data_IF_754496077294
#
_entry.id   IF_754496077294
#
_cell.length_a   1.000
_cell.length_b   1.000
_cell.length_c   1.000
_cell.angle_alpha   90.00
_cell.angle_beta   90.00
_cell.angle_gamma   90.00
#
_symmetry.space_group_name_H-M   'P 1'
#
loop_
_entity.id
_entity.type
_entity.pdbx_description
1 polymer ?
#
# COMPACT_ATOMS: atom_id res chain seq x y z
N UNK A 1 13.24 -23.23 2.24
CA UNK A 1 12.09 -22.56 1.75
C UNK A 1 12.56 -21.01 1.68
N UNK A 2 12.23 -20.46 0.66
CA UNK A 2 12.65 -19.38 0.43
C UNK A 2 11.83 -17.79 1.07
N UNK A 3 12.59 -17.15 1.91
CA UNK A 3 11.88 -16.16 2.73
C UNK A 3 11.62 -14.72 1.92
N UNK A 4 10.15 -14.37 1.91
CA UNK A 4 9.44 -13.28 1.62
C UNK A 4 8.87 -12.32 2.44
N UNK A 5 9.20 -10.98 2.64
CA UNK A 5 8.74 -10.14 3.56
C UNK A 5 7.59 -9.65 3.06
N UNK A 6 6.85 -9.69 3.68
CA UNK A 6 5.22 -8.94 3.58
C UNK A 6 5.32 -7.73 4.67
N UNK A 7 5.76 -6.43 3.99
CA UNK A 7 5.43 -5.04 5.12
C UNK A 7 4.40 -4.44 4.55
N UNK A 8 3.14 -4.76 5.98
CA UNK A 8 2.53 -3.74 5.52
C UNK A 8 2.54 -2.44 6.19
N UNK A 9 1.95 -1.19 5.91
CA UNK A 9 2.01 0.17 6.73
C UNK A 9 1.19 -0.41 7.80
N UNK A 10 0.26 -0.61 8.02
CA UNK A 10 -0.54 -1.12 9.21
C UNK A 10 0.35 -2.22 10.41
N UNK A 11 -0.20 -2.67 10.93
CA UNK A 11 0.00 -3.92 11.61
C UNK A 11 -0.31 -5.33 11.19
N UNK A 12 0.67 -5.93 11.70
CA UNK A 12 0.64 -7.56 11.18
C UNK A 12 -0.69 -8.37 12.27
N UNK A 13 -0.68 -9.59 12.43
CA UNK A 13 -0.33 -10.08 10.68
C UNK A 13 -1.64 -9.61 9.77
N UNK A 14 -1.67 -9.88 8.46
CA UNK A 14 -2.37 -9.42 7.40
C UNK A 14 -3.74 -10.69 7.13
N UNK A 15 -4.46 -11.01 7.46
CA UNK A 15 -5.21 -12.07 7.34
C UNK A 15 -6.59 -11.85 5.88
N UNK A 16 -6.38 -10.30 5.91
CA UNK A 16 -7.23 -10.78 4.50
C UNK A 16 -6.04 -10.56 3.17
N UNK A 17 -4.92 -10.15 3.27
CA UNK A 17 -3.84 -10.87 2.48
C UNK A 17 -2.67 -11.68 2.22
N UNK A 18 -2.52 -12.46 3.45
CA UNK A 18 -1.88 -13.11 3.34
C UNK A 18 -2.24 -15.12 2.86
N UNK A 19 -3.44 -15.04 2.93
CA UNK A 19 -3.85 -16.10 2.28
C UNK A 19 -3.43 -16.00 0.63
N UNK A 20 -3.72 -15.01 -0.22
CA UNK A 20 -3.98 -15.05 -1.22
C UNK A 20 -2.50 -14.78 -1.77
N UNK A 21 -2.03 -14.31 -1.23
CA UNK A 21 -0.19 -14.20 -1.47
C UNK A 21 0.21 -15.40 -1.16
N UNK A 22 -0.05 -15.86 -0.42
CA UNK A 22 0.38 -17.50 -0.38
C UNK A 22 0.13 -18.92 -1.65
N UNK A 23 -1.10 -18.61 -2.10
CA UNK A 23 -1.97 -19.53 -3.21
C UNK A 23 -1.26 -18.67 -4.68
N UNK A 24 -0.78 -17.44 -4.57
CA UNK A 24 -0.22 -16.81 -5.65
C UNK A 24 1.44 -17.81 -5.88
N UNK A 25 2.17 -17.57 -4.64
CA UNK A 25 3.18 -17.49 -4.17
C UNK A 25 3.72 -19.23 -4.45
N UNK A 26 3.02 -20.25 -3.93
CA UNK A 26 2.68 -21.89 -4.05
C UNK A 26 3.83 -22.11 -2.77
N UNK A 27 4.36 -23.77 -3.42
CA UNK A 27 5.20 -24.34 -2.74
C UNK A 27 6.38 -24.03 -2.26
N UNK A 28 7.49 -23.87 -1.18
CA UNK A 28 8.42 -23.61 -1.19
C UNK A 28 9.04 -22.48 -0.71
N UNK A 29 8.36 -20.91 -0.39
CA UNK A 29 7.99 -19.84 -0.43
C UNK A 29 7.63 -19.94 1.31
N UNK A 30 8.04 -19.39 2.45
CA UNK A 30 8.05 -18.81 3.36
C UNK A 30 7.08 -17.29 3.86
N UNK A 31 6.13 -16.45 3.97
CA UNK A 31 5.73 -15.07 4.10
C UNK A 31 6.32 -14.80 5.59
N UNK A 32 7.38 -13.61 5.39
CA UNK A 32 7.66 -13.11 6.96
C UNK A 32 6.79 -11.94 7.12
N UNK A 33 5.73 -11.44 8.15
CA UNK A 33 5.17 -10.30 7.66
C UNK A 33 5.75 -9.45 8.39
N UNK A 34 5.72 -8.61 8.41
CA UNK A 34 6.37 -7.30 9.24
C UNK A 34 5.47 -6.24 9.22
N UNK A 35 4.67 -5.04 10.24
CA UNK A 35 4.00 -4.00 10.04
C UNK A 35 4.49 -2.62 10.83
N UNK A 36 4.37 -2.02 9.50
CA UNK A 36 5.25 -0.36 10.06
C UNK A 36 4.69 0.59 11.75
N UNK A 37 3.36 -0.32 11.70
CA UNK A 37 2.70 -0.17 13.19
C UNK A 37 2.92 -1.26 13.93
N UNK A 38 3.53 -1.99 14.00
CA UNK A 38 3.80 -3.42 15.05
C UNK A 38 4.13 -2.76 16.18
N UNK A 39 3.92 -3.35 17.39
CA UNK A 39 3.73 -2.90 18.73
C UNK A 39 3.45 -1.24 18.91
N UNK A 40 2.72 -1.05 18.00
CA UNK A 40 1.87 0.62 18.78
C UNK A 40 0.81 0.33 19.46
N UNK A 41 0.28 1.19 20.07
CA UNK A 41 -1.29 1.02 20.35
C UNK A 41 -2.35 1.97 19.68
N UNK A 42 -3.36 1.67 19.88
CA UNK A 42 -4.28 2.35 19.24
C UNK A 42 -4.00 4.22 19.91
N UNK A 43 -3.70 4.45 20.97
CA UNK A 43 -3.37 5.56 21.30
C UNK A 43 -2.17 5.91 20.60
N UNK A 44 -1.24 5.30 20.47
CA UNK A 44 0.09 5.92 20.12
C UNK A 44 -0.39 6.25 18.55
N UNK A 45 -0.78 5.40 18.11
CA UNK A 45 -1.25 5.79 16.16
C UNK A 45 -2.07 7.35 16.38
N UNK A 46 -2.81 7.38 17.54
CA UNK A 46 -3.60 8.38 17.54
C UNK A 46 -3.05 9.96 18.05
N UNK A 47 -2.13 9.59 19.10
CA UNK A 47 -1.36 10.63 19.15
C UNK A 47 -0.20 11.07 17.99
N UNK A 48 -0.33 10.38 16.90
CA UNK A 48 0.79 11.10 15.34
C UNK A 48 0.10 11.75 15.72
N UNK A 49 0.81 13.12 15.02
CA UNK A 49 0.73 14.53 14.60
C UNK A 49 0.53 14.94 12.58
N UNK A 50 -0.91 15.36 12.41
CA UNK A 50 -0.72 15.24 11.13
C UNK A 50 -0.69 16.92 10.82
N UNK A 51 0.26 17.09 10.06
CA UNK A 51 0.49 18.63 9.88
C UNK A 51 -0.29 18.51 8.45
N UNK A 52 -0.97 20.09 8.12
CA UNK A 52 -1.51 20.55 7.04
C UNK A 52 -1.27 19.85 5.57
N UNK A 53 0.43 19.93 5.33
CA UNK A 53 0.69 19.11 4.27
C UNK A 53 1.35 17.88 4.15
N UNK A 54 0.96 16.99 5.60
CA UNK A 54 1.35 15.97 5.23
C UNK A 54 0.66 14.92 4.20
N UNK A 55 1.65 13.78 3.88
CA UNK A 55 0.91 12.94 3.17
C UNK A 55 0.08 12.27 3.63
N UNK A 56 -1.24 11.89 3.75
CA UNK A 56 -2.12 11.12 4.64
C UNK A 56 -2.18 9.77 3.83
N UNK A 57 -1.73 8.56 4.75
CA UNK A 57 -2.00 7.07 4.89
C UNK A 57 -2.85 6.98 5.40
N UNK A 58 -3.84 5.94 4.83
CA UNK A 58 -5.13 5.46 5.44
C UNK A 58 -4.32 3.83 5.99
N UNK A 59 -4.86 3.14 6.95
CA UNK A 59 -3.97 2.03 7.60
C UNK A 59 -4.68 1.13 8.41
N UNK A 60 -4.41 0.19 8.72
CA UNK A 60 -5.11 -0.65 9.67
C UNK A 60 -4.56 -1.24 10.77
N UNK A 61 -5.12 -0.89 12.21
CA UNK A 61 -4.65 -2.11 13.25
C UNK A 61 -4.79 -3.41 13.30
N UNK A 62 -4.04 -4.53 13.80
CA UNK A 62 -4.57 -5.46 14.25
C UNK A 62 -5.89 -5.58 13.86
N UNK A 63 -6.66 -5.44 15.18
CA UNK A 63 -7.95 -5.26 15.24
C UNK A 63 -8.96 -5.29 14.14
N UNK A 64 -8.19 -4.10 12.72
CA UNK A 64 -9.09 -3.66 11.71
C UNK A 64 -9.17 -2.47 11.65
N UNK A 65 -9.09 -1.44 13.25
CA UNK A 65 -9.52 -0.55 13.05
C UNK A 65 -8.85 0.03 12.36
N UNK A 66 -9.42 1.26 11.37
CA UNK A 66 -8.78 2.00 10.47
C UNK A 66 -8.24 3.27 11.32
N UNK A 67 -6.66 3.27 10.35
CA UNK A 67 -5.94 4.80 11.16
C UNK A 67 -5.97 5.74 10.27
N UNK A 68 -5.26 6.89 10.40
CA UNK A 68 -4.57 7.93 9.48
C UNK A 68 -3.42 7.88 10.34
N UNK A 69 -2.23 7.95 9.28
CA UNK A 69 -0.84 8.13 9.83
C UNK A 69 -0.06 9.26 8.02
N UNK A 70 0.92 9.61 8.84
CA UNK A 70 1.28 9.75 7.56
C UNK A 70 2.66 9.22 7.14
N UNK A 71 3.44 10.07 5.88
CA UNK A 71 4.02 9.47 5.28
C UNK A 71 5.35 9.64 5.95
N UNK A 72 5.78 10.73 6.43
CA UNK A 72 6.90 11.24 7.22
C UNK A 72 7.07 10.60 8.52
N UNK A 73 5.89 10.15 9.07
CA UNK A 73 6.00 9.05 10.41
C UNK A 73 6.12 7.42 10.04
N UNK A 74 6.26 7.21 8.89
CA UNK A 74 5.94 5.78 8.41
C UNK A 74 7.04 5.22 7.95
N UNK A 75 7.39 6.23 6.63
CA UNK A 75 8.88 6.12 5.98
C UNK A 75 10.33 5.59 7.00
N UNK A 76 10.41 6.27 8.18
CA UNK A 76 11.77 4.94 9.13
C UNK A 76 11.67 4.18 9.25
N UNK A 77 9.90 3.95 9.49
CA UNK A 77 9.37 2.58 10.58
C UNK A 77 9.97 1.48 9.44
N UNK A 78 9.51 2.02 7.97
CA UNK A 78 9.61 0.71 6.92
C UNK A 78 10.98 0.42 6.71
N UNK A 79 11.62 1.18 6.90
CA UNK A 79 13.74 1.09 7.01
C UNK A 79 13.92 0.32 7.84
N UNK A 80 13.43 0.28 8.85
CA UNK A 80 13.56 -0.17 10.23
C UNK A 80 12.90 -1.24 9.94
N UNK A 81 11.55 -1.65 9.47
CA UNK A 81 11.13 -3.22 9.49
C UNK A 81 11.99 -4.09 8.46
N UNK A 82 12.50 -3.09 7.10
CA UNK A 82 13.63 -3.71 6.07
C UNK A 82 14.59 -4.59 7.05
N UNK A 83 15.32 -3.87 7.67
CA UNK A 83 16.36 -4.08 8.71
C UNK A 83 15.73 -5.44 8.81
N UNK A 84 15.12 -5.46 10.01
CA UNK A 84 14.75 -6.58 10.71
C UNK A 84 14.17 -8.36 9.83
N UNK A 85 13.67 -7.73 8.69
CA UNK A 85 13.14 -8.86 7.52
C UNK A 85 14.87 -9.08 7.77
N UNK A 86 15.54 -8.23 7.15
CA UNK A 86 16.96 -9.53 6.74
C UNK A 86 17.92 -9.73 7.37
N UNK A 87 17.79 -9.03 9.10
CA UNK A 87 18.56 -9.98 9.99
C UNK A 87 17.55 -11.57 10.14
N UNK A 88 16.24 -11.72 9.47
CA UNK A 88 15.77 -13.12 9.58
C UNK A 88 15.80 -13.73 8.35
N UNK A 89 16.81 -13.32 7.40
CA UNK A 89 17.40 -13.87 5.93
C UNK A 89 16.41 -13.65 4.68
N UNK A 90 15.51 -12.28 4.62
CA UNK A 90 14.48 -11.90 3.76
C UNK A 90 15.46 -11.35 3.08
N UNK A 91 15.69 -11.30 1.69
CA UNK A 91 16.61 -11.00 0.84
C UNK A 91 15.22 -10.69 -0.72
N UNK A 92 13.50 -10.65 -0.28
CA UNK A 92 13.18 -10.02 -0.97
C UNK A 92 11.82 -9.63 -0.34
N UNK A 93 11.54 -8.32 0.05
CA UNK A 93 10.74 -7.70 0.40
C UNK A 93 9.31 -6.64 -0.30
N UNK A 94 8.28 -7.22 0.05
CA UNK A 94 7.10 -6.38 -0.59
C UNK A 94 6.57 -5.39 0.14
N UNK A 95 6.49 -4.33 -0.53
CA UNK A 95 5.76 -3.13 0.74
C UNK A 95 4.28 -3.20 -0.04
N UNK A 96 3.39 -3.58 0.68
CA UNK A 96 1.78 -3.59 0.70
C UNK A 96 0.95 -2.62 0.67
N UNK A 97 1.74 -1.24 -0.17
CA UNK A 97 1.30 -0.26 -0.44
C UNK A 97 1.08 0.29 -1.30
N UNK A 98 0.38 0.77 -2.60
CA UNK A 98 0.60 1.38 -3.71
C UNK A 98 0.85 2.87 -3.37
N UNK A 99 1.15 3.69 -2.11
CA UNK A 99 1.91 4.44 -1.85
C UNK A 99 3.10 4.85 -2.74
N UNK A 100 3.24 5.76 -3.03
CA UNK A 100 4.79 6.26 -3.11
C UNK A 100 5.61 6.38 -2.71
N UNK A 101 6.49 5.44 -2.17
CA UNK A 101 7.23 5.77 -1.25
C UNK A 101 9.22 5.80 -1.70
N UNK A 102 9.77 6.66 -0.82
CA UNK A 102 11.15 6.72 -1.30
C UNK A 102 11.92 5.09 -1.62
N UNK A 103 12.88 5.31 -2.29
CA UNK A 103 14.37 4.21 -2.04
C UNK A 103 14.71 4.05 -0.54
N UNK A 104 14.42 2.50 -0.77
CA UNK A 104 15.17 1.82 1.00
C UNK A 104 16.00 1.40 0.64
N UNK A 105 17.42 1.67 2.19
CA UNK A 105 18.30 0.78 1.67
C UNK A 105 17.86 -0.92 2.40
N UNK A 106 18.56 -1.66 1.26
CA UNK A 106 18.34 -2.72 1.71
C UNK A 106 19.70 -3.80 0.76
N UNK A 107 19.78 -5.01 1.63
CA UNK A 107 20.73 -5.93 1.34
C UNK A 107 20.02 -7.04 -0.08
N UNK A 108 19.09 -6.70 -0.02
CA UNK A 108 18.19 -6.93 -0.95
C UNK A 108 17.29 -6.60 -1.98
N UNK A 109 15.82 -6.95 -2.72
CA UNK A 109 15.03 -6.21 -3.69
C UNK A 109 14.19 -6.04 -2.59
N UNK A 110 13.71 -4.79 -2.07
CA UNK A 110 12.77 -4.07 -2.26
C UNK A 110 11.30 -3.61 -2.92
N UNK A 111 10.47 -4.54 -2.87
CA UNK A 111 9.33 -4.50 -4.31
C UNK A 111 8.30 -3.14 -4.01
N UNK A 112 8.20 -2.37 -4.45
CA UNK A 112 7.05 -1.34 -4.35
C UNK A 112 6.02 -1.55 -5.41
N UNK A 113 4.52 -1.98 -4.89
CA UNK A 113 3.66 -2.18 -5.80
C UNK A 113 3.29 -1.02 -6.92
N UNK A 114 3.61 0.44 -6.29
CA UNK A 114 3.54 2.05 -7.19
C UNK A 114 4.34 1.48 -7.99
N UNK A 115 5.34 0.93 -8.40
CA UNK A 115 6.61 1.38 -9.36
C UNK A 115 5.72 0.28 -10.18
N UNK A 116 5.38 -1.06 -9.70
CA UNK A 116 5.28 -1.91 -10.89
C UNK A 116 3.62 -1.79 -11.36
N UNK A 117 2.87 -0.90 -10.56
CA UNK A 117 1.76 -0.38 -11.68
C UNK A 117 2.15 0.27 -12.78
N UNK A 118 2.61 1.17 -12.46
CA UNK A 118 2.99 2.41 -13.18
C UNK A 118 3.98 1.71 -14.34
N UNK A 119 4.62 0.62 -14.18
CA UNK A 119 5.04 -0.07 -15.37
C UNK A 119 4.40 -0.32 -16.26
N UNK A 120 3.04 -1.54 -16.04
CA UNK A 120 2.18 -1.82 -16.35
C UNK A 120 1.35 -0.72 -17.12
N UNK A 121 0.53 -0.14 -16.29
CA UNK A 121 0.38 0.96 -17.18
C UNK A 121 1.02 1.77 -18.15
N UNK A 122 2.17 2.60 -18.22
CA UNK A 122 2.77 2.91 -18.73
C UNK A 122 3.12 2.09 -20.22
N UNK A 123 3.33 0.64 -19.77
CA UNK A 123 2.84 -0.51 -20.91
C UNK A 123 1.58 -0.60 -22.18
N UNK A 124 0.32 -0.24 -20.63
CA UNK A 124 -0.43 -0.93 -21.68
C UNK A 124 -1.53 0.26 -21.95
N UNK A 125 -1.17 1.46 -21.61
CA UNK A 125 -2.04 2.78 -22.34
C UNK A 125 -1.01 4.19 -22.46
N UNK A 126 -0.76 3.88 -24.14
CA UNK A 126 -0.24 5.55 -24.31
C UNK A 126 -0.85 6.81 -24.37
N UNK A 127 -2.39 6.69 -24.87
CA UNK A 127 -3.12 7.03 -24.82
C UNK A 127 -4.37 7.07 -25.00
N UNK A 128 -5.51 8.03 -24.01
CA UNK A 128 -6.72 7.48 -23.42
C UNK A 128 -6.91 8.00 -22.31
N UNK A 129 -8.22 7.68 -21.91
CA UNK A 129 -8.99 8.18 -20.07
C UNK A 129 -8.84 6.88 -19.31
N UNK A 130 -8.12 7.08 -18.15
CA UNK A 130 -7.81 6.16 -17.18
C UNK A 130 -8.51 6.61 -15.96
N UNK A 131 -9.33 5.44 -15.50
CA UNK A 131 -10.24 5.45 -13.98
C UNK A 131 -9.25 4.79 -13.25
N UNK A 132 -9.87 6.16 -12.03
CA UNK A 132 -8.74 5.64 -10.66
C UNK A 132 -9.41 5.79 -9.51
N UNK A 133 -9.52 4.44 -8.59
CA UNK A 133 -10.62 4.24 -7.67
C UNK A 133 -10.04 4.76 -6.26
N UNK A 134 -10.06 5.33 -5.59
CA UNK A 134 -9.48 5.49 -4.24
C UNK A 134 -10.38 4.85 -2.92
N UNK A 135 -9.48 4.52 -2.12
CA UNK A 135 -10.26 4.15 -0.84
C UNK A 135 -11.03 5.30 -0.19
N UNK A 136 -10.74 6.60 0.01
CA UNK A 136 -11.15 7.74 0.26
C UNK A 136 -11.11 9.24 -0.89
N UNK A 137 -12.24 10.21 -0.47
CA UNK A 137 -12.50 11.18 -1.46
C UNK A 137 -11.29 12.21 -1.56
N UNK A 138 -10.22 12.30 -0.35
CA UNK A 138 -8.89 12.96 -0.11
C UNK A 138 -8.04 12.35 -0.96
N UNK A 139 -7.97 11.57 -1.45
CA UNK A 139 -7.22 11.20 -2.16
C UNK A 139 -7.21 10.96 -3.68
N UNK A 140 -8.73 11.58 -4.22
CA UNK A 140 -9.39 11.75 -5.70
C UNK A 140 -8.13 12.77 -6.11
N UNK A 141 -7.85 13.81 -5.96
CA UNK A 141 -7.32 14.97 -6.29
C UNK A 141 -5.52 14.56 -6.92
N UNK A 142 -5.24 13.45 -6.14
CA UNK A 142 -3.73 12.63 -7.18
C UNK A 142 -4.16 11.80 -8.12
N UNK A 143 -5.34 11.69 -8.79
CA UNK A 143 -5.13 11.00 -9.84
C UNK A 143 -4.54 11.11 -10.53
N UNK A 144 -4.73 12.50 -11.60
CA UNK A 144 -3.80 13.05 -12.75
C UNK A 144 -2.35 13.18 -12.17
N UNK A 145 -2.10 13.92 -11.43
CA UNK A 145 -0.63 13.90 -10.96
C UNK A 145 0.37 12.36 -10.85
N UNK A 146 -0.57 11.15 -10.33
CA UNK A 146 0.00 10.46 -9.62
C UNK A 146 0.33 9.08 -10.93
N UNK A 147 -1.00 9.08 -11.80
CA UNK A 147 -1.41 7.95 -13.15
C UNK A 147 -1.41 8.96 -14.16
N UNK A 148 -1.71 10.50 -14.59
CA UNK A 148 -1.91 10.57 -15.87
C UNK A 148 -0.47 10.89 -16.70
N UNK A 149 -0.86 11.58 -17.95
CA UNK A 149 0.36 12.32 -18.72
C UNK A 149 -0.44 13.08 -19.76
N UNK A 150 0.49 13.65 -20.27
CA UNK A 150 -0.11 14.63 -21.67
C UNK A 150 -1.22 14.06 -22.51
N UNK A 151 -1.00 12.70 -22.78
CA UNK A 151 -1.78 11.88 -23.93
C UNK A 151 -2.97 11.32 -23.23
N UNK A 152 -2.29 11.00 -21.58
CA UNK A 152 -3.69 10.26 -20.53
C UNK A 152 -4.34 11.14 -19.65
N UNK A 153 -5.82 10.97 -20.20
CA UNK A 153 -6.55 11.66 -18.80
C UNK A 153 -6.76 10.92 -17.75
N UNK A 154 -6.85 11.39 -16.20
CA UNK A 154 -7.24 10.54 -15.54
C UNK A 154 -8.86 10.97 -15.08
N UNK A 155 -9.73 10.20 -14.95
CA UNK A 155 -10.93 10.23 -14.09
C UNK A 155 -10.67 9.47 -12.52
N UNK A 156 -11.44 10.19 -11.76
CA UNK A 156 -11.13 9.53 -10.34
C UNK A 156 -12.60 9.79 -9.26
N UNK A 157 -13.07 8.36 -8.73
CA UNK A 157 -13.73 8.19 -8.20
C UNK A 157 -13.53 7.14 -6.56
N UNK A 158 -14.06 7.27 -5.89
CA UNK A 158 -13.94 6.78 -4.88
C UNK A 158 -15.19 5.41 -4.00
N UNK A 159 -14.38 4.49 -3.57
CA UNK A 159 -15.34 3.37 -3.13
C UNK A 159 -14.38 3.22 -2.11
N UNK A 160 -14.77 2.87 -0.83
CA UNK A 160 -14.25 2.32 0.49
C UNK A 160 -14.09 0.49 0.35
N UNK A 161 -12.58 0.43 0.48
CA UNK A 161 -12.58 -1.16 0.23
C UNK A 161 -13.49 -2.11 1.48
N UNK A 162 -13.95 -1.70 2.20
CA UNK A 162 -14.85 -2.38 3.00
C UNK A 162 -16.52 -1.84 3.01
N UNK A 163 -16.96 -1.37 1.74
CA UNK A 163 -18.13 -0.88 1.11
C UNK A 163 -18.73 -2.33 0.64
N UNK A 164 -20.24 -2.15 0.79
CA UNK A 164 -20.84 -3.98 0.04
C UNK A 164 -20.70 -3.69 -1.62
N UNK A 165 -20.96 -4.63 -1.72
CA UNK A 165 -21.53 -5.04 -3.57
C UNK A 165 -21.90 -3.79 -4.23
N UNK A 166 -23.52 -3.42 -3.45
CA UNK A 166 -24.11 -2.12 -4.01
C UNK A 166 -23.49 -1.38 -4.76
N UNK A 167 -22.56 -0.48 -3.51
CA UNK A 167 -22.08 0.20 -4.00
C UNK A 167 -20.54 0.11 -5.42
N UNK A 168 -20.29 -0.98 -5.10
CA UNK A 168 -19.03 -0.95 -6.06
C UNK A 168 -19.91 -1.48 -7.93
N UNK A 169 -21.20 -2.22 -7.55
CA UNK A 169 -21.87 -1.85 -8.97
C UNK A 169 -22.47 -0.45 -9.05
N UNK A 170 -23.16 0.36 -8.37
CA UNK A 170 -22.92 1.53 -8.43
C UNK A 170 -21.67 2.03 -9.01
N UNK A 171 -20.51 2.02 -8.66
CA UNK A 171 -19.13 2.66 -9.28
C UNK A 171 -19.19 2.45 -10.54
N UNK A 172 -19.80 1.05 -11.17
CA UNK A 172 -19.23 0.93 -12.60
C UNK A 172 -20.29 1.44 -13.65
N UNK A 173 -21.24 1.74 -12.81
CA UNK A 173 -22.32 2.65 -13.96
C UNK A 173 -21.76 3.82 -13.90
N UNK A 174 -20.90 4.84 -12.89
CA UNK A 174 -20.15 5.67 -13.59
C UNK A 174 -18.46 6.28 -13.97
N UNK A 175 -17.81 4.93 -14.26
CA UNK A 175 -16.84 4.87 -14.80
C UNK A 175 -16.53 4.39 -16.23
#
# INVERSE_FOLDING_TARGET
MTKIGMLTIGQTPRVDLLPTMMEILGEGYEIVEAGALDGMSLEDVKGIEILPDDYVLVSRMRDGTEVKITKRFVVPRVQEKISELEDKGVRLTVIMCTGAFPQYESEGLVVTPQEILMGVLNGALKKGRLGVVYPTEEQMPGAQPNFGSADVETYADTISPYEGSEELEALAERL
#
